data_IF_733274302519
#
_entry.id   IF_733274302519
#
_cell.length_a   1.000
_cell.length_b   1.000
_cell.length_c   1.000
_cell.angle_alpha   90.00
_cell.angle_beta   90.00
_cell.angle_gamma   90.00
#
_symmetry.space_group_name_H-M   'P 1'
#
loop_
_entity.id
_entity.type
_entity.pdbx_description
1 polymer ?
#
# COMPACT_ATOMS: atom_id res chain seq x y z
N UNK A 1 25.94 20.99 -18.46
CA UNK A 1 25.07 20.31 -17.83
C UNK A 1 23.31 20.05 -17.37
N UNK A 2 22.67 18.85 -18.08
CA UNK A 2 21.39 19.35 -17.67
C UNK A 2 21.06 19.55 -16.45
N UNK A 3 20.14 20.43 -15.95
CA UNK A 3 20.05 20.49 -14.37
C UNK A 3 18.65 19.35 -14.45
N UNK A 4 18.83 18.23 -14.08
CA UNK A 4 18.11 17.24 -13.67
C UNK A 4 16.79 17.94 -13.22
N UNK A 5 15.49 17.74 -13.73
CA UNK A 5 14.39 18.26 -12.79
C UNK A 5 14.05 17.54 -11.51
N UNK A 6 14.21 17.92 -10.45
CA UNK A 6 13.80 17.27 -9.67
C UNK A 6 12.08 17.52 -9.44
N UNK A 7 11.66 15.48 -9.10
CA UNK A 7 10.56 14.84 -9.88
C UNK A 7 10.11 14.53 -8.20
N UNK A 8 8.54 14.53 -7.94
CA UNK A 8 7.90 13.99 -6.37
C UNK A 8 8.32 12.98 -6.32
N UNK A 9 9.31 12.45 -5.27
CA UNK A 9 8.95 11.10 -4.99
C UNK A 9 8.07 10.00 -4.41
N UNK A 10 7.07 11.16 -3.63
CA UNK A 10 5.73 10.82 -2.80
C UNK A 10 4.64 10.36 -4.19
N UNK A 11 4.53 11.29 -4.95
CA UNK A 11 3.49 11.31 -6.31
C UNK A 11 4.06 9.98 -7.16
N UNK A 12 5.24 10.01 -7.71
CA UNK A 12 5.82 8.98 -8.13
C UNK A 12 5.75 7.50 -7.52
N UNK A 13 5.96 7.72 -6.33
CA UNK A 13 5.44 5.92 -5.49
C UNK A 13 3.61 5.94 -5.44
N UNK A 14 2.91 6.95 -5.48
CA UNK A 14 1.54 6.71 -5.74
C UNK A 14 1.03 6.37 -6.77
N UNK A 15 1.61 6.81 -7.62
CA UNK A 15 1.56 6.00 -9.47
C UNK A 15 2.18 4.61 -9.22
N UNK A 16 3.00 4.31 -8.95
CA UNK A 16 4.01 3.33 -8.81
C UNK A 16 2.70 2.41 -7.63
N UNK A 17 2.41 2.60 -7.00
CA UNK A 17 1.78 1.76 -6.24
C UNK A 17 0.11 1.80 -6.95
N UNK A 18 -0.24 2.74 -7.84
CA UNK A 18 -1.69 1.88 -8.80
C UNK A 18 -1.48 0.58 -9.76
N UNK A 19 0.29 1.06 -10.54
CA UNK A 19 0.34 -0.01 -11.12
C UNK A 19 0.72 -2.14 -10.63
N UNK A 20 0.99 -1.22 -9.34
CA UNK A 20 1.27 -2.61 -8.17
C UNK A 20 0.23 -3.25 -8.07
N UNK A 21 -1.01 -2.24 -8.03
CA UNK A 21 -1.94 -2.83 -7.36
C UNK A 21 -2.92 -3.27 -8.22
N UNK A 22 -2.67 -2.95 -9.57
CA UNK A 22 -3.53 -3.65 -10.89
C UNK A 22 -2.79 -4.40 -11.12
N UNK A 23 -1.34 -4.88 -11.61
CA UNK A 23 -0.94 -5.60 -12.26
C UNK A 23 0.09 -6.80 -11.54
N UNK A 24 0.16 -6.87 -9.67
CA UNK A 24 0.63 -7.53 -8.62
C UNK A 24 2.13 -7.01 -8.81
N UNK A 25 3.23 -7.86 -8.33
CA UNK A 25 4.66 -7.04 -8.32
C UNK A 25 5.07 -8.07 -9.17
N UNK A 26 4.77 -9.44 -9.52
CA UNK A 26 5.40 -10.30 -11.03
C UNK A 26 4.62 -9.38 -11.96
N UNK A 27 3.66 -9.11 -12.38
CA UNK A 27 2.97 -8.65 -13.21
C UNK A 27 3.73 -7.48 -13.88
N UNK A 28 4.14 -7.10 -12.71
CA UNK A 28 4.51 -4.95 -13.26
C UNK A 28 6.33 -5.27 -13.84
N UNK A 29 5.86 -4.78 -14.89
CA UNK A 29 7.37 -4.15 -15.96
C UNK A 29 8.10 -2.93 -15.14
N UNK A 30 9.30 -2.85 -15.62
CA UNK A 30 10.32 -1.60 -15.31
C UNK A 30 9.32 -0.57 -16.81
N UNK A 31 9.00 -1.16 -17.55
CA UNK A 31 8.35 0.37 -18.17
C UNK A 31 6.80 0.34 -18.45
N UNK A 32 6.33 -0.35 -17.13
CA UNK A 32 5.05 -0.08 -16.84
C UNK A 32 5.86 1.35 -15.80
N UNK A 33 6.74 1.23 -14.30
CA UNK A 33 6.81 1.96 -13.80
C UNK A 33 7.11 3.32 -14.75
N UNK A 34 8.33 3.20 -15.38
CA UNK A 34 8.58 3.86 -16.14
C UNK A 34 7.14 5.25 -16.76
N UNK A 35 6.36 4.28 -17.21
CA UNK A 35 5.15 5.17 -17.71
C UNK A 35 4.28 5.52 -16.71
N UNK A 36 4.37 5.30 -15.46
CA UNK A 36 3.76 5.81 -14.41
C UNK A 36 4.33 6.89 -13.52
N UNK A 37 5.38 6.66 -13.36
CA UNK A 37 6.16 7.73 -12.64
C UNK A 37 6.59 8.66 -13.73
N UNK A 38 6.53 9.06 -14.80
CA UNK A 38 6.98 10.14 -15.69
C UNK A 38 8.45 9.71 -15.59
N UNK A 39 9.15 8.68 -15.42
CA UNK A 39 10.39 8.71 -15.34
C UNK A 39 11.29 7.78 -16.06
N UNK A 40 12.22 7.68 -16.14
CA UNK A 40 13.16 7.11 -17.65
C UNK A 40 13.89 5.93 -16.73
N UNK A 41 14.60 4.96 -16.84
CA UNK A 41 14.91 3.74 -16.58
C UNK A 41 16.36 4.31 -15.24
N UNK A 42 16.70 5.27 -15.69
CA UNK A 42 18.47 5.92 -15.53
C UNK A 42 17.10 6.73 -14.06
N UNK A 43 17.06 7.80 -13.79
CA UNK A 43 16.21 8.15 -13.09
C UNK A 43 15.71 7.17 -12.00
N UNK A 44 14.76 6.34 -12.25
CA UNK A 44 14.20 4.96 -11.28
C UNK A 44 15.48 4.59 -10.82
N UNK A 45 16.73 3.88 -10.96
CA UNK A 45 17.96 3.54 -10.87
C UNK A 45 18.44 4.36 -9.71
N UNK A 46 18.97 5.39 -9.67
CA UNK A 46 19.17 6.80 -9.16
C UNK A 46 18.72 6.67 -8.24
N UNK A 47 17.13 7.03 -8.16
CA UNK A 47 16.77 7.47 -6.91
C UNK A 47 15.62 6.47 -6.24
N UNK A 48 15.57 5.27 -6.96
CA UNK A 48 15.17 4.42 -6.05
C UNK A 48 15.64 2.98 -6.32
N UNK A 49 16.81 2.52 -6.98
CA UNK A 49 16.88 1.57 -7.09
C UNK A 49 16.28 0.60 -8.17
N UNK A 50 16.10 -0.78 -8.09
CA UNK A 50 15.65 -1.21 -9.35
C UNK A 50 14.23 -1.92 -8.30
N UNK A 51 13.19 -2.53 -9.31
CA UNK A 51 12.14 -2.72 -9.47
C UNK A 51 11.47 -3.17 -7.96
N UNK A 52 12.05 -4.09 -7.12
CA UNK A 52 12.02 -4.52 -5.44
C UNK A 52 12.33 -2.91 -5.03
N UNK A 53 12.95 -2.74 -4.74
CA UNK A 53 13.75 -1.21 -4.23
C UNK A 53 12.02 -0.01 -4.22
N UNK A 54 11.41 -0.21 -5.50
CA UNK A 54 10.17 1.01 -6.19
C UNK A 54 9.65 0.13 -5.00
N UNK A 55 9.01 -1.47 -5.19
CA UNK A 55 7.94 -2.03 -4.23
C UNK A 55 7.95 -1.84 -3.09
N UNK A 56 9.51 -2.08 -1.97
CA UNK A 56 9.41 -1.85 -0.99
C UNK A 56 8.76 -0.60 -0.14
N UNK A 57 9.47 0.71 -0.85
CA UNK A 57 8.96 1.74 -0.69
C UNK A 57 7.66 1.95 -1.07
N UNK A 58 6.90 1.43 -1.97
CA UNK A 58 5.37 1.61 -2.61
C UNK A 58 4.86 0.47 -1.40
N UNK A 59 4.98 -0.89 -0.53
CA UNK A 59 4.57 -0.91 0.66
C UNK A 59 5.10 0.06 2.05
N UNK A 60 6.08 0.12 2.09
CA UNK A 60 6.37 1.08 3.29
C UNK A 60 4.35 2.30 3.35
N UNK A 61 5.28 2.76 2.06
CA UNK A 61 3.77 4.00 1.99
C UNK A 61 2.58 3.78 2.31
N UNK A 62 1.95 2.54 1.37
CA UNK A 62 0.60 1.77 1.66
C UNK A 62 0.51 1.95 2.62
N UNK A 63 1.48 0.89 3.46
CA UNK A 63 0.55 0.22 4.74
C UNK A 63 0.62 1.68 5.80
N UNK A 64 1.59 2.44 5.84
CA UNK A 64 1.75 3.51 6.73
C UNK A 64 0.29 4.72 6.03
N UNK A 65 -0.27 4.74 4.96
CA UNK A 65 -1.88 5.35 4.39
C UNK A 65 -3.01 4.83 5.12
N UNK A 66 -2.66 3.25 4.72
CA UNK A 66 -3.54 2.43 5.48
C UNK A 66 -3.63 2.34 6.86
N UNK A 67 -2.59 2.37 7.54
CA UNK A 67 -2.88 2.42 8.92
C UNK A 67 -3.75 3.82 9.21
N UNK A 68 -3.30 4.80 9.40
CA UNK A 68 -3.87 6.38 9.92
C UNK A 68 -5.54 6.27 8.74
N UNK A 69 -5.60 5.81 7.87
CA UNK A 69 -6.81 5.12 7.30
C UNK A 69 -8.02 4.67 8.53
N UNK A 70 -7.55 3.60 8.41
CA UNK A 70 -7.60 2.44 9.47
C UNK A 70 -8.50 2.86 10.61
N UNK A 71 -7.37 3.28 11.33
CA UNK A 71 -7.31 4.24 12.78
C UNK A 71 -8.31 4.98 12.66
N UNK A 72 -8.21 6.02 11.77
CA UNK A 72 -9.39 7.15 11.86
C UNK A 72 -10.72 6.17 11.71
N UNK A 73 -10.89 5.48 10.51
CA UNK A 73 -12.28 4.94 10.64
C UNK A 73 -13.01 4.23 12.18
N UNK A 74 -11.57 3.90 12.91
CA UNK A 74 -11.82 2.58 14.28
C UNK A 74 -12.15 4.07 15.13
N UNK A 75 -11.37 4.80 15.40
CA UNK A 75 -11.48 5.75 16.43
C UNK A 75 -12.56 6.98 16.24
N UNK A 76 -13.06 7.28 15.02
CA UNK A 76 -13.67 8.57 15.02
C UNK A 76 -14.92 7.58 15.66
N UNK A 77 -15.17 6.26 15.07
CA UNK A 77 -16.45 5.94 15.67
C UNK A 77 -16.87 5.89 17.21
N UNK A 78 -18.41 6.44 17.62
CA UNK A 78 -18.86 6.05 18.81
C UNK A 78 -18.52 4.75 19.74
N UNK A 79 -18.76 3.54 19.12
CA UNK A 79 -18.93 1.98 19.26
C UNK A 79 -17.97 1.39 18.73
N UNK A 80 -17.40 0.39 19.36
CA UNK A 80 -17.08 -0.44 18.81
C UNK A 80 -17.41 -1.37 17.70
N UNK A 81 -18.63 -1.35 17.77
CA UNK A 81 -19.37 -2.20 16.40
C UNK A 81 -19.71 -1.54 15.80
N UNK A 82 -19.77 0.03 15.57
CA UNK A 82 -19.76 0.85 14.68
C UNK A 82 -18.58 0.97 13.69
N UNK A 83 -17.44 1.31 14.70
CA UNK A 83 -16.04 1.34 14.05
C UNK A 83 -15.89 0.03 13.17
N UNK A 84 -16.05 -0.97 13.81
CA UNK A 84 -16.09 -2.46 12.56
C UNK A 84 -16.83 -2.07 11.64
N UNK A 85 -18.41 -1.73 11.94
CA UNK A 85 -19.14 -1.56 10.68
C UNK A 85 -18.63 -0.74 10.05
N UNK A 86 -18.35 0.65 9.88
CA UNK A 86 -17.67 1.58 9.00
C UNK A 86 -16.56 0.89 8.21
N UNK A 87 -15.53 0.42 8.90
CA UNK A 87 -14.66 -0.15 8.64
C UNK A 87 -14.93 -1.19 7.84
N UNK A 88 -15.90 -2.20 7.66
CA UNK A 88 -16.07 -3.25 6.59
C UNK A 88 -16.79 -2.88 5.18
N UNK A 89 -17.70 -1.51 5.70
CA UNK A 89 -18.56 -0.65 4.47
C UNK A 89 -17.64 0.09 3.83
N UNK A 90 -16.65 0.48 4.55
CA UNK A 90 -15.45 0.93 3.81
C UNK A 90 -14.17 0.04 3.07
N UNK A 91 -14.24 -1.22 3.44
CA UNK A 91 -13.66 -1.89 2.69
C UNK A 91 -14.16 -2.28 1.50
N UNK A 92 -15.52 -2.39 1.34
CA UNK A 92 -16.34 -2.56 0.49
C UNK A 92 -16.57 -1.76 -0.45
N UNK A 93 -16.90 -0.19 0.01
CA UNK A 93 -16.76 0.83 -1.21
C UNK A 93 -14.69 0.85 -1.91
N UNK A 94 -13.70 0.37 -1.53
CA UNK A 94 -12.38 0.70 -2.16
C UNK A 94 -12.29 0.10 -3.18
N UNK A 95 -13.28 -1.97 -2.39
CA UNK A 95 -12.95 -2.92 -3.71
C UNK A 95 -13.91 -2.47 -4.69
N UNK A 96 -14.97 -2.19 -4.48
CA UNK A 96 -16.44 -2.65 -4.95
C UNK A 96 -16.93 -1.03 -5.65
N UNK A 97 -16.50 -0.41 -5.60
CA UNK A 97 -16.87 1.35 -5.60
C UNK A 97 -16.51 1.87 -6.98
N UNK A 98 -17.52 2.59 -7.53
CA UNK A 98 -16.70 2.80 -9.12
C UNK A 98 -15.59 3.10 -9.68
N UNK A 99 -14.45 3.03 -8.51
CA UNK A 99 -13.29 3.38 -8.50
C UNK A 99 -12.54 1.93 -8.17
N UNK A 100 -12.72 0.62 -8.04
CA UNK A 100 -12.48 -0.57 -7.16
C UNK A 100 -10.46 -0.87 -7.40
N UNK A 101 -10.36 -0.73 -6.09
CA UNK A 101 -8.79 -0.70 -5.96
C UNK A 101 -8.39 -1.84 -5.24
N UNK A 102 -7.58 -3.05 -5.85
CA UNK A 102 -7.32 -4.10 -5.39
C UNK A 102 -6.42 -3.69 -4.19
N UNK A 103 -6.41 -4.74 -2.82
CA UNK A 103 -5.68 -4.19 -2.05
C UNK A 103 -3.82 -4.80 -2.10
N UNK A 104 -3.14 -4.13 -2.07
CA UNK A 104 -1.49 -3.93 -2.27
C UNK A 104 -1.61 -5.51 -1.33
N UNK A 105 -1.70 -5.82 -0.07
CA UNK A 105 -0.67 -6.22 0.76
C UNK A 105 -2.00 -7.94 0.14
N UNK A 106 -3.08 -7.98 0.16
CA UNK A 106 -3.67 -9.24 -0.53
C UNK A 106 -3.08 -9.40 -1.76
N UNK A 107 -2.54 -8.83 -2.82
CA UNK A 107 -1.87 -9.22 -3.78
C UNK A 107 -0.64 -9.96 -3.45
N UNK A 108 0.12 -9.06 -2.90
CA UNK A 108 1.32 -9.43 -2.22
C UNK A 108 1.53 -10.88 -1.61
N UNK A 109 0.63 -11.13 -0.85
CA UNK A 109 0.13 -11.95 0.17
C UNK A 109 0.13 -13.12 -0.44
N UNK A 110 -0.69 -13.50 -1.93
CA UNK A 110 -1.00 -14.45 -2.73
C UNK A 110 0.24 -14.52 -3.70
N UNK A 111 1.17 -13.52 -3.63
CA UNK A 111 2.69 -13.58 -4.80
C UNK A 111 3.91 -13.72 -3.74
N UNK A 112 3.65 -14.72 -2.46
CA UNK A 112 4.10 -15.02 -2.05
C UNK A 112 5.59 -15.39 -1.86
N UNK A 113 5.80 -16.03 -2.95
CA UNK A 113 7.12 -16.94 -3.86
C UNK A 113 7.84 -15.60 -4.41
N UNK A 114 7.08 -14.89 -4.94
CA UNK A 114 7.60 -13.72 -5.58
C UNK A 114 8.51 -12.68 -4.62
N UNK A 115 8.60 -12.50 -3.94
CA UNK A 115 8.77 -12.01 -2.74
C UNK A 115 10.78 -12.64 -1.69
N UNK A 116 11.02 -11.59 -1.81
CA UNK A 116 12.40 -11.66 -0.95
C UNK A 116 11.86 -11.28 0.85
N UNK A 117 13.02 -12.22 1.73
CA UNK A 117 12.76 -11.76 3.07
C UNK A 117 12.33 -10.31 3.46
N UNK A 118 12.97 -9.94 3.22
CA UNK A 118 12.33 -8.29 3.12
C UNK A 118 10.90 -7.86 2.78
N UNK A 119 10.69 -7.94 1.85
CA UNK A 119 9.36 -7.84 1.23
C UNK A 119 8.24 -8.91 2.35
N UNK A 120 8.65 -10.01 2.08
CA UNK A 120 7.84 -10.32 2.93
C UNK A 120 7.79 -10.55 4.56
N UNK A 121 8.56 -9.91 5.11
CA UNK A 121 8.63 -9.26 6.51
C UNK A 121 7.81 -7.74 6.22
N UNK A 122 7.69 -7.09 5.72
CA UNK A 122 7.15 -5.49 5.57
C UNK A 122 5.55 -6.08 5.00
N UNK A 123 5.15 -7.41 4.65
CA UNK A 123 3.68 -7.91 4.18
C UNK A 123 3.18 -8.03 5.72
N UNK A 124 3.91 -9.18 6.35
CA UNK A 124 3.35 -9.34 7.37
C UNK A 124 3.05 -8.72 8.62
N UNK A 125 4.37 -7.76 9.01
CA UNK A 125 4.07 -6.92 9.66
C UNK A 125 2.96 -5.77 9.68
N UNK A 126 2.46 -5.45 8.36
CA UNK A 126 1.36 -4.93 7.84
C UNK A 126 0.04 -6.02 8.38
N UNK A 127 0.39 -7.14 8.21
CA UNK A 127 -1.20 -7.63 8.56
C UNK A 127 -1.15 -8.01 10.12
N UNK A 128 -0.08 -7.57 10.75
CA UNK A 128 0.13 -7.86 12.40
C UNK A 128 -0.22 -6.85 12.88
N UNK A 129 0.03 -5.48 11.85
CA UNK A 129 -0.41 -4.04 12.75
C UNK A 129 -1.98 -3.96 12.08
N UNK A 130 -2.56 -4.26 11.12
CA UNK A 130 -4.40 -4.22 10.83
C UNK A 130 -4.82 -5.16 11.89
N UNK A 131 -4.14 -6.49 12.19
CA UNK A 131 -4.95 -7.27 13.41
C UNK A 131 -4.95 -6.35 14.38
N UNK A 132 -4.19 -6.01 15.07
CA UNK A 132 -3.79 -5.08 16.29
C UNK A 132 -4.45 -3.94 16.54
N UNK A 133 -5.28 -3.12 15.30
CA UNK A 133 -6.04 -2.36 15.70
C UNK A 133 -7.02 -2.60 15.93
N UNK A 134 -7.99 -3.64 15.41
CA UNK A 134 -8.95 -3.92 15.42
C UNK A 134 -8.90 -4.64 16.66
N UNK A 135 -8.08 -5.44 17.17
CA UNK A 135 -7.90 -5.66 18.31
C UNK A 135 -8.12 -4.85 19.51
N UNK A 136 -7.53 -3.70 19.34
CA UNK A 136 -7.32 -2.78 20.54
C UNK A 136 -8.66 -2.38 20.29
N UNK A 137 -9.72 -2.11 19.28
CA UNK A 137 -10.90 -1.40 19.33
C UNK A 137 -11.48 -1.97 20.17
N UNK A 138 -11.87 -3.10 19.98
CA UNK A 138 -12.60 -4.70 20.21
C UNK A 138 -12.10 -4.36 21.70
N UNK A 139 -10.83 -4.12 22.65
CA UNK A 139 -10.99 -4.29 23.84
C UNK A 139 -10.93 -3.14 24.42
N UNK A 140 -11.09 -2.30 23.96
CA UNK A 140 -11.75 -0.58 24.58
C UNK A 140 -13.38 -0.87 25.09
N UNK A 141 -13.70 -1.69 24.23
CA UNK A 141 -15.42 -1.71 24.55
C UNK A 141 -15.67 -2.67 25.54
N UNK A 142 -14.64 -3.76 26.17
CA UNK A 142 -15.09 -4.25 26.71
C UNK A 142 -14.90 -4.09 28.31
N UNK A 143 -14.94 -2.68 28.64
CA UNK A 143 -14.65 -1.80 29.73
C UNK A 143 -15.83 -0.95 29.74
#
# INVERSE_FOLDING_TARGET
MAREKEFDEIEALEAASRVFCDKGYEGTSLQDLEKAMGLNRTSIYNAFGNKRCVFNRVLIQFVECGRQRWQGVLDEAETAREGISNLLHKVVDLNYGPEPQSCLITLSLMERSQHNGASQELIEQAMHAFKKLIQKRLEKAKK
#
